data_IF_535867157101
#
_entry.id   IF_535867157101
#
_cell.length_a   1.000
_cell.length_b   1.000
_cell.length_c   1.000
_cell.angle_alpha   90.00
_cell.angle_beta   90.00
_cell.angle_gamma   90.00
#
_symmetry.space_group_name_H-M   'P 1'
#
loop_
_entity.id
_entity.type
_entity.pdbx_description
1 polymer ?
#
# COMPACT_ATOMS: atom_id res chain seq x y z
N UNK A 1 -26.92 33.00 -48.28
CA UNK A 1 -27.24 32.06 -48.07
C UNK A 1 -25.92 31.86 -47.52
N UNK A 2 -25.43 32.00 -46.17
CA UNK A 2 -24.58 31.32 -45.18
C UNK A 2 -24.38 30.05 -44.90
N UNK A 3 -23.94 29.26 -45.59
CA UNK A 3 -23.92 27.82 -44.79
C UNK A 3 -22.86 27.59 -43.42
N UNK A 4 -23.67 27.44 -42.51
CA UNK A 4 -22.74 27.08 -41.26
C UNK A 4 -22.46 25.60 -41.32
N UNK A 5 -21.42 25.82 -41.30
CA UNK A 5 -20.79 24.36 -41.41
C UNK A 5 -20.27 23.81 -39.48
N UNK A 6 -21.17 22.64 -38.90
CA UNK A 6 -21.22 22.09 -38.26
C UNK A 6 -20.30 21.18 -37.69
N UNK A 7 -19.05 22.31 -37.34
CA UNK A 7 -17.95 21.26 -36.99
C UNK A 7 -18.13 20.15 -36.39
N UNK A 8 -18.01 18.98 -36.31
CA UNK A 8 -18.79 17.79 -35.53
C UNK A 8 -17.01 17.06 -34.90
N UNK A 9 -16.50 18.17 -33.62
CA UNK A 9 -15.44 17.84 -33.38
C UNK A 9 -15.39 16.55 -32.56
N UNK A 10 -14.30 15.64 -32.88
CA UNK A 10 -14.33 14.08 -32.52
C UNK A 10 -14.06 14.06 -31.30
N UNK A 11 -15.07 14.15 -30.82
CA UNK A 11 -15.36 13.94 -28.78
C UNK A 11 -15.43 12.18 -29.06
N UNK A 12 -15.50 11.80 -29.59
CA UNK A 12 -15.61 10.36 -29.57
C UNK A 12 -14.53 9.91 -29.71
N UNK A 13 -13.27 10.26 -30.14
CA UNK A 13 -11.94 9.77 -30.37
C UNK A 13 -11.13 9.88 -29.32
N UNK A 14 -11.62 10.57 -28.17
CA UNK A 14 -11.14 10.44 -26.82
C UNK A 14 -11.14 9.28 -26.09
N UNK A 15 -12.14 8.45 -26.38
CA UNK A 15 -13.00 7.30 -25.80
C UNK A 15 -12.70 5.93 -25.95
N UNK A 16 -10.96 5.83 -26.08
CA UNK A 16 -10.25 4.79 -26.79
C UNK A 16 -10.44 3.80 -25.47
N UNK A 17 -10.60 2.28 -26.01
CA UNK A 17 -10.15 1.25 -25.07
C UNK A 17 -8.78 1.37 -24.90
N UNK A 18 -8.08 0.73 -23.68
CA UNK A 18 -6.86 0.42 -23.33
C UNK A 18 -6.29 -0.21 -24.18
N UNK A 19 -4.99 0.20 -25.46
CA UNK A 19 -4.66 -1.14 -26.31
C UNK A 19 -4.04 -1.98 -25.74
N UNK A 20 -3.55 -1.50 -24.40
CA UNK A 20 -2.73 -2.62 -23.66
C UNK A 20 -3.66 -3.17 -23.03
N UNK A 21 -3.79 -4.84 -23.31
CA UNK A 21 -4.42 -5.57 -22.74
C UNK A 21 -4.50 -6.26 -21.31
N UNK A 22 -3.32 -5.39 -20.24
CA UNK A 22 -2.92 -5.66 -19.39
C UNK A 22 -3.38 -4.69 -18.62
N UNK A 23 -3.80 -3.47 -19.40
CA UNK A 23 -4.43 -2.24 -18.93
C UNK A 23 -5.97 -2.13 -18.07
N UNK A 24 -6.96 -3.18 -17.22
CA UNK A 24 -8.04 -2.29 -17.14
C UNK A 24 -8.38 -1.33 -17.24
N UNK A 25 -9.52 -0.75 -17.65
CA UNK A 25 -10.11 0.82 -17.13
C UNK A 25 -11.27 -0.13 -16.01
N UNK A 26 -11.47 -1.09 -15.79
CA UNK A 26 -12.49 -1.67 -15.12
C UNK A 26 -11.60 -2.68 -14.93
N UNK A 27 -11.54 -2.81 -12.99
CA UNK A 27 -11.67 -3.99 -11.89
C UNK A 27 -12.82 -4.36 -11.16
N UNK A 28 -12.60 -5.45 -10.97
CA UNK A 28 -13.81 -5.88 -9.62
C UNK A 28 -13.16 -5.64 -8.19
N UNK A 29 -14.33 -5.49 -7.01
CA UNK A 29 -13.99 -4.69 -5.86
C UNK A 29 -12.68 -5.98 -5.13
N UNK A 30 -13.23 -7.14 -5.40
CA UNK A 30 -12.48 -8.18 -4.88
C UNK A 30 -11.21 -8.01 -5.52
N UNK A 31 -11.52 -8.07 -6.92
CA UNK A 31 -9.72 -8.22 -7.01
C UNK A 31 -8.87 -6.83 -6.91
N UNK A 32 -9.23 -5.97 -6.34
CA UNK A 32 -8.73 -4.79 -5.84
C UNK A 32 -8.54 -4.93 -4.69
N UNK A 33 -9.36 -5.50 -3.45
CA UNK A 33 -8.70 -6.03 -2.46
C UNK A 33 -7.64 -6.80 -2.33
N UNK A 34 -7.84 -7.72 -3.14
CA UNK A 34 -6.58 -9.01 -3.25
C UNK A 34 -5.19 -7.85 -3.51
N UNK A 35 -5.58 -6.71 -4.21
CA UNK A 35 -4.26 -6.50 -5.04
C UNK A 35 -3.68 -5.38 -3.39
N UNK A 36 -4.10 -4.95 -2.84
CA UNK A 36 -3.76 -4.58 -1.50
C UNK A 36 -3.03 -4.94 -0.64
N UNK A 37 -3.80 -6.76 -0.17
CA UNK A 37 -3.19 -7.38 0.05
C UNK A 37 -1.73 -8.02 -0.31
N UNK A 38 -2.33 -7.81 -1.77
CA UNK A 38 -0.37 -8.34 -2.83
C UNK A 38 0.25 -7.42 -2.66
N UNK A 39 0.27 -6.56 -1.64
CA UNK A 39 1.38 -5.58 -1.64
C UNK A 39 2.10 -5.61 -0.77
N UNK A 40 2.36 -6.73 0.06
CA UNK A 40 3.18 -7.01 1.33
C UNK A 40 4.19 -8.17 1.02
N UNK A 41 3.26 -8.59 -0.66
CA UNK A 41 4.39 -9.58 -0.84
C UNK A 41 4.79 -9.71 -2.15
N UNK A 42 4.62 -9.10 -3.37
CA UNK A 42 4.73 -8.55 -4.58
C UNK A 42 5.24 -7.06 -4.55
N UNK A 43 6.11 -7.55 -5.61
CA UNK A 43 6.57 -6.13 -5.73
C UNK A 43 6.31 -5.29 -7.39
N UNK A 44 5.16 -6.27 -7.83
CA UNK A 44 4.34 -5.52 -9.25
C UNK A 44 3.08 -6.55 -9.84
N UNK A 45 2.74 -5.83 -10.85
CA UNK A 45 1.50 -6.98 -11.06
C UNK A 45 1.84 -8.02 -12.12
N UNK A 46 3.10 -8.59 -12.39
CA UNK A 46 3.48 -10.31 -12.66
C UNK A 46 3.85 -10.80 -11.41
N UNK A 47 4.04 -10.54 -10.34
CA UNK A 47 4.22 -10.91 -8.98
C UNK A 47 5.63 -11.14 -8.86
N UNK A 48 6.21 -12.29 -8.86
CA UNK A 48 7.55 -12.79 -7.95
C UNK A 48 8.31 -12.46 -9.14
N UNK A 49 8.02 -12.89 -10.71
CA UNK A 49 8.95 -13.54 -11.77
C UNK A 49 8.76 -12.31 -12.80
N UNK A 50 8.20 -11.11 -12.48
CA UNK A 50 7.94 -9.76 -13.07
C UNK A 50 8.67 -8.55 -12.88
N UNK A 51 8.58 -7.34 -13.37
CA UNK A 51 9.40 -6.42 -13.01
C UNK A 51 9.00 -5.46 -11.76
N UNK A 52 9.73 -5.60 -11.18
CA UNK A 52 9.30 -4.61 -10.39
C UNK A 52 8.79 -3.09 -10.64
N UNK A 53 7.72 -2.77 -9.18
CA UNK A 53 7.51 -1.53 -9.34
C UNK A 53 7.82 -0.37 -9.11
N UNK A 54 9.02 -0.28 -8.06
CA UNK A 54 10.30 0.68 -7.48
C UNK A 54 11.35 0.39 -7.70
N UNK A 55 11.99 -0.86 -7.24
CA UNK A 55 12.78 -1.17 -8.10
C UNK A 55 13.22 -2.08 -8.75
N UNK A 56 14.02 -2.00 -9.89
CA UNK A 56 14.26 -3.03 -11.81
C UNK A 56 14.39 -4.32 -11.06
N UNK A 57 14.82 -4.36 -9.39
CA UNK A 57 15.15 -5.98 -9.23
C UNK A 57 14.18 -6.26 -8.59
N UNK A 58 13.96 -7.36 -8.94
CA UNK A 58 12.24 -8.24 -8.31
C UNK A 58 13.02 -8.19 -6.98
N UNK A 59 11.58 -8.19 -5.59
CA UNK A 59 11.78 -8.64 -4.21
C UNK A 59 12.56 -7.27 -3.52
N UNK A 60 13.47 -6.42 -4.35
CA UNK A 60 13.86 -5.83 -3.38
C UNK A 60 13.46 -4.37 -2.69
N UNK A 61 12.30 -4.18 -3.84
CA UNK A 61 11.50 -3.10 -3.30
C UNK A 61 9.79 -3.76 -2.34
N UNK A 62 10.10 -5.11 -2.01
CA UNK A 62 8.80 -5.80 -1.56
C UNK A 62 9.15 -5.41 0.07
N UNK A 63 7.82 -4.85 0.20
CA UNK A 63 7.17 -4.72 2.38
C UNK A 63 7.85 -5.60 2.91
N UNK A 64 7.81 -6.69 2.94
CA UNK A 64 8.75 -7.96 3.73
C UNK A 64 10.28 -7.31 3.84
N UNK A 65 10.80 -7.52 3.06
CA UNK A 65 12.19 -7.30 2.51
C UNK A 65 12.33 -6.08 2.80
N UNK A 66 11.97 -4.83 2.44
CA UNK A 66 12.30 -3.47 2.48
C UNK A 66 12.12 -3.01 4.78
N UNK A 67 11.20 -3.80 5.06
CA UNK A 67 10.90 -3.48 5.92
C UNK A 67 11.66 -4.20 7.08
N UNK A 68 11.94 -5.26 7.07
CA UNK A 68 13.12 -6.47 7.64
C UNK A 68 14.50 -5.65 7.45
N UNK A 69 15.03 -5.45 6.47
CA UNK A 69 16.42 -4.32 5.84
C UNK A 69 16.74 -3.53 6.98
N UNK A 70 15.86 -2.64 6.97
CA UNK A 70 15.72 -1.04 7.92
C UNK A 70 15.86 -1.72 9.60
N UNK A 71 15.17 -2.79 9.38
CA UNK A 71 14.78 -2.98 11.11
C UNK A 71 16.08 -3.83 11.50
N UNK A 72 16.36 -4.91 11.28
CA UNK A 72 17.00 -6.24 11.57
C UNK A 72 18.50 -6.07 10.81
N UNK A 73 18.84 -5.67 9.45
CA UNK A 73 20.31 -5.49 9.50
C UNK A 73 21.29 -4.17 10.15
N UNK A 74 20.44 -3.75 10.91
CA UNK A 74 21.43 -2.64 11.37
C UNK A 74 21.51 -2.83 13.47
N UNK A 75 21.38 -3.94 13.46
CA UNK A 75 21.60 -5.29 14.70
C UNK A 75 22.64 -5.88 14.56
N UNK A 76 22.76 -6.92 15.68
CA UNK A 76 23.80 -7.60 15.48
C UNK A 76 22.85 -8.76 15.90
N UNK A 77 21.57 -9.22 15.24
CA UNK A 77 20.83 -10.20 15.51
C UNK A 77 20.81 -10.59 13.85
N UNK A 78 21.34 -10.08 12.81
CA UNK A 78 21.35 -10.48 11.68
C UNK A 78 22.40 -9.65 10.45
N UNK A 79 22.94 -10.86 9.56
CA UNK A 79 24.00 -9.99 8.93
C UNK A 79 23.88 -10.64 7.07
N UNK A 80 23.66 -9.96 6.75
CA UNK A 80 23.41 -9.83 4.98
C UNK A 80 24.57 -10.58 4.33
N UNK A 81 24.36 -11.55 3.82
CA UNK A 81 25.19 -12.37 2.83
C UNK A 81 25.81 -12.14 2.29
N UNK A 82 25.14 -11.07 1.00
CA UNK A 82 25.30 -10.23 0.16
C UNK A 82 26.43 -9.38 0.37
N UNK A 83 27.27 -9.11 0.95
CA UNK A 83 28.35 -7.92 1.78
C UNK A 83 28.65 -6.50 0.33
N UNK A 84 28.74 -7.47 -0.80
CA UNK A 84 28.72 -5.94 -1.95
C UNK A 84 27.34 -5.63 -2.80
N UNK A 85 26.30 -6.05 -1.81
CA UNK A 85 24.89 -5.54 -2.56
C UNK A 85 25.14 -3.80 -2.21
N UNK A 86 24.69 -2.49 -2.60
CA UNK A 86 25.19 -1.54 -2.83
C UNK A 86 24.67 -0.75 -1.74
N UNK A 87 23.95 -1.20 -0.52
CA UNK A 87 23.96 0.13 0.33
C UNK A 87 23.57 -0.74 2.01
N UNK A 88 24.07 -2.63 1.54
CA UNK A 88 23.54 -3.00 2.63
C UNK A 88 25.01 -2.61 4.04
N UNK A 89 26.32 -2.40 3.59
CA UNK A 89 27.36 -1.65 4.01
C UNK A 89 26.56 -0.70 5.05
N UNK A 90 25.98 0.34 4.41
CA UNK A 90 25.55 1.39 4.75
C UNK A 90 24.56 1.17 6.32
N UNK A 91 23.37 0.35 6.08
CA UNK A 91 22.96 0.09 6.98
C UNK A 91 23.02 -0.84 7.90
N UNK A 92 24.42 -1.82 7.75
CA UNK A 92 24.90 -2.50 8.92
C UNK A 92 26.02 -2.00 9.85
N UNK A 93 26.31 -0.37 8.91
CA UNK A 93 27.24 0.13 10.16
C UNK A 93 26.66 1.52 10.38
N UNK A 94 25.40 1.29 9.91
CA UNK A 94 24.41 2.79 10.72
C UNK A 94 24.80 4.07 10.24
N UNK A 95 25.16 4.15 9.18
CA UNK A 95 25.66 5.04 8.11
C UNK A 95 24.81 5.41 6.62
N UNK A 96 24.05 4.95 7.05
CA UNK A 96 22.66 5.48 5.92
C UNK A 96 22.41 7.10 5.63
N UNK A 97 22.15 7.10 4.67
CA UNK A 97 21.07 8.38 3.92
C UNK A 97 20.02 8.91 3.66
N UNK A 98 19.65 9.55 3.42
CA UNK A 98 18.07 9.43 2.47
C UNK A 98 18.06 9.47 0.90
N UNK A 99 19.61 9.57 0.73
CA UNK A 99 19.68 8.81 -0.71
C UNK A 99 19.58 7.06 -0.63
N UNK A 100 20.02 6.63 0.54
CA UNK A 100 20.11 4.87 0.69
C UNK A 100 19.29 3.99 0.10
N UNK A 101 19.73 3.49 -0.93
CA UNK A 101 18.13 2.81 -2.21
C UNK A 101 17.26 2.37 -1.32
N UNK A 102 17.61 1.26 -0.14
CA UNK A 102 16.53 0.92 0.26
C UNK A 102 15.82 1.64 1.96
N UNK A 103 16.17 3.05 1.99
CA UNK A 103 15.40 3.62 2.54
C UNK A 103 14.74 4.39 1.83
N UNK A 104 14.45 4.46 0.81
CA UNK A 104 14.12 5.26 -0.70
C UNK A 104 12.97 4.15 -0.87
N UNK A 105 13.03 3.24 -0.83
CA UNK A 105 12.40 1.69 -1.52
C UNK A 105 11.58 1.70 -0.51
N UNK A 106 11.66 1.88 0.39
CA UNK A 106 11.15 1.65 1.99
C UNK A 106 9.76 2.12 2.23
N UNK A 107 10.12 3.65 1.79
CA UNK A 107 9.46 5.17 1.65
C UNK A 107 8.56 5.33 0.57
N UNK A 108 9.09 4.35 -0.51
CA UNK A 108 8.22 4.53 -1.74
C UNK A 108 6.86 3.19 -1.23
N UNK A 109 7.37 2.24 -1.42
CA UNK A 109 6.56 0.99 -0.99
C UNK A 109 5.30 1.40 0.10
N UNK A 110 5.92 1.92 0.95
CA UNK A 110 4.59 2.46 1.97
C UNK A 110 3.74 3.42 1.87
N UNK A 111 4.26 4.56 0.99
CA UNK A 111 3.29 5.41 0.11
C UNK A 111 2.73 4.73 -0.87
N UNK A 112 3.25 3.73 -1.38
CA UNK A 112 2.19 3.38 -2.33
C UNK A 112 0.98 2.43 -2.17
N UNK A 113 1.46 1.50 -0.90
CA UNK A 113 0.82 0.50 -0.40
C UNK A 113 -0.61 2.05 0.75
N UNK A 114 0.04 2.76 1.24
CA UNK A 114 -1.32 3.52 2.00
C UNK A 114 -2.16 4.51 0.69
N UNK A 115 -1.45 4.70 -0.25
CA UNK A 115 -2.38 5.20 -1.23
C UNK A 115 -3.04 4.49 -1.91
N UNK A 116 -2.98 2.75 -2.20
CA UNK A 116 -3.64 2.13 -2.95
C UNK A 116 -4.85 1.39 -1.90
N UNK A 117 -4.76 1.81 -0.07
CA UNK A 117 -5.84 1.29 0.30
C UNK A 117 -6.54 2.62 0.85
N UNK A 118 -6.20 3.85 0.19
CA UNK A 118 -6.77 4.93 0.17
C UNK A 118 -8.01 4.95 -1.31
N UNK A 119 -7.38 4.12 -1.99
CA UNK A 119 -8.06 4.01 -3.40
C UNK A 119 -9.29 3.22 -3.14
N UNK A 120 -9.18 2.14 -2.94
CA UNK A 120 -10.11 0.65 -2.46
C UNK A 120 -10.79 1.52 -1.12
N UNK A 121 -10.88 2.60 -0.60
CA UNK A 121 -11.76 2.98 0.09
C UNK A 121 -12.55 4.11 -0.43
N UNK A 122 -11.92 4.97 -0.98
CA UNK A 122 -12.86 5.98 -1.85
C UNK A 122 -13.50 4.86 -3.09
N UNK A 123 -13.03 4.10 -3.64
CA UNK A 123 -14.20 3.47 -4.45
C UNK A 123 -15.14 2.54 -4.61
N UNK A 124 -15.07 2.41 -2.86
CA UNK A 124 -16.12 1.57 -2.40
C UNK A 124 -16.94 1.97 -1.49
N UNK A 125 -16.64 3.88 -1.60
CA UNK A 125 -17.97 4.58 0.04
C UNK A 125 -19.29 4.46 -0.43
N UNK A 126 -19.83 4.41 -1.67
CA UNK A 126 -20.71 4.22 -1.82
C UNK A 126 -21.65 2.64 -1.16
N UNK A 127 -21.02 1.83 -0.66
CA UNK A 127 -20.92 0.32 -0.20
C UNK A 127 -20.58 0.35 0.94
N UNK A 128 -20.76 1.19 1.51
CA UNK A 128 -19.67 1.05 2.77
C UNK A 128 -20.76 0.68 4.43
N UNK A 129 -22.39 0.68 3.84
CA UNK A 129 -23.22 -0.17 4.52
C UNK A 129 -23.74 -1.49 4.47
N UNK A 130 -22.88 -1.88 2.99
CA UNK A 130 -23.37 -3.38 3.25
C UNK A 130 -22.85 -4.52 4.23
N UNK A 131 -22.76 -5.23 4.32
CA UNK A 131 -22.42 -6.15 5.62
C UNK A 131 -20.72 -6.68 5.10
N UNK A 132 -20.24 -7.61 3.85
CA UNK A 132 -19.59 -7.51 3.23
C UNK A 132 -18.31 -6.70 3.24
N UNK A 133 -18.67 -5.23 2.56
CA UNK A 133 -18.39 -4.17 2.27
C UNK A 133 -17.36 -3.65 3.76
N UNK A 134 -18.53 -3.71 5.05
CA UNK A 134 -17.99 -3.20 6.10
C UNK A 134 -17.11 -3.73 6.58
N UNK A 135 -16.56 -5.45 6.36
CA UNK A 135 -16.01 -6.06 6.54
C UNK A 135 -14.23 -5.80 5.95
N UNK A 136 -14.78 -5.88 4.75
CA UNK A 136 -13.36 -5.63 3.72
C UNK A 136 -12.50 -4.38 3.40
N UNK A 137 -13.65 -3.23 3.97
CA UNK A 137 -13.29 -1.92 4.59
C UNK A 137 -12.34 -1.76 6.00
N UNK A 138 -12.94 -2.32 6.78
CA UNK A 138 -12.03 -2.76 7.94
C UNK A 138 -10.68 -3.30 7.93
N UNK A 139 -10.47 -4.65 7.03
CA UNK A 139 -9.20 -4.67 6.56
C UNK A 139 -8.43 -4.06 6.10
N UNK A 140 -8.88 -3.17 4.92
CA UNK A 140 -7.89 -1.96 4.39
C UNK A 140 -7.93 -0.97 5.16
N UNK A 141 -8.73 -0.50 5.86
CA UNK A 141 -8.25 0.38 7.15
C UNK A 141 -7.11 -0.16 7.99
N UNK A 142 -7.43 -1.56 8.37
CA UNK A 142 -6.24 -2.02 9.05
C UNK A 142 -4.90 -1.91 8.39
N UNK A 143 -4.73 -2.39 7.21
CA UNK A 143 -3.72 -2.58 6.32
C UNK A 143 -3.20 -0.79 6.41
N UNK A 144 -3.72 -0.43 5.84
CA UNK A 144 -3.13 1.62 5.98
C UNK A 144 -2.56 1.71 7.27
N UNK A 145 -3.80 1.21 8.46
CA UNK A 145 -3.03 1.77 10.02
C UNK A 145 -1.50 0.81 10.10
N UNK A 146 -1.26 -0.20 9.95
CA UNK A 146 0.08 -1.00 9.60
C UNK A 146 0.92 -0.25 8.97
N UNK A 147 0.88 0.20 7.47
CA UNK A 147 1.70 0.99 7.10
C UNK A 147 2.10 2.23 7.39
N UNK A 148 1.17 3.09 8.03
CA UNK A 148 1.29 3.95 8.80
C UNK A 148 2.39 4.00 10.48
N UNK A 149 1.89 2.60 10.91
CA UNK A 149 2.77 2.26 12.10
C UNK A 149 4.40 2.27 11.47
N UNK A 150 4.62 1.36 10.41
CA UNK A 150 5.91 1.12 9.44
C UNK A 150 6.38 3.12 9.87
N UNK A 151 5.89 3.60 8.98
CA UNK A 151 6.09 4.97 8.65
C UNK A 151 6.67 5.91 10.42
N UNK A 152 5.67 5.38 11.05
CA UNK A 152 5.81 6.01 12.27
C UNK A 152 7.11 5.28 13.61
N UNK A 153 7.45 4.30 13.02
CA UNK A 153 8.27 3.71 13.53
C UNK A 153 9.89 3.86 13.19
N UNK A 154 10.13 3.69 11.53
CA UNK A 154 11.10 4.36 11.31
C UNK A 154 11.41 5.42 10.90
N UNK A 155 10.98 6.25 10.85
CA UNK A 155 10.30 8.02 10.57
C UNK A 155 9.83 8.75 11.24
N UNK A 156 9.38 7.92 12.32
CA UNK A 156 8.92 9.13 13.09
C UNK A 156 7.81 9.81 12.89
N UNK A 157 7.19 9.59 11.60
CA UNK A 157 6.51 10.74 10.84
C UNK A 157 5.94 10.03 9.66
N UNK A 158 4.54 10.44 8.86
CA UNK A 158 4.11 10.33 7.41
C UNK A 158 3.52 10.82 7.03
N UNK A 159 3.66 10.79 5.86
CA UNK A 159 2.98 11.89 4.91
C UNK A 159 1.69 11.25 4.64
N UNK A 160 0.71 11.78 5.62
CA UNK A 160 -0.57 11.59 6.15
C UNK A 160 -2.02 11.78 5.05
N UNK A 161 -2.46 10.90 4.36
CA UNK A 161 -3.82 11.12 3.61
C UNK A 161 -4.55 9.93 4.14
N UNK A 162 -5.95 10.14 3.85
CA UNK A 162 -6.79 9.31 4.44
C UNK A 162 -8.03 9.11 2.97
N UNK A 163 -8.07 10.11 1.69
CA UNK A 163 -8.31 10.01 0.76
C UNK A 163 -7.81 9.80 -0.49
N UNK A 164 -8.40 9.46 -1.61
CA UNK A 164 -7.48 9.23 -3.18
C UNK A 164 -8.03 10.51 -3.92
N UNK A 165 -7.32 11.51 -3.90
CA UNK A 165 -7.12 12.35 -4.77
C UNK A 165 -6.16 12.77 -4.87
N UNK A 166 -5.99 12.81 -6.69
CA UNK A 166 -4.16 13.08 -6.92
C UNK A 166 -3.73 14.68 -6.81
N UNK A 167 -4.99 15.36 -6.50
CA UNK A 167 -4.86 17.31 -6.57
C UNK A 167 -4.26 17.17 -5.07
N UNK A 168 -4.89 17.00 -3.92
CA UNK A 168 -4.48 16.92 -3.01
C UNK A 168 -3.03 16.54 -2.19
N UNK A 169 -2.20 16.91 -2.06
CA UNK A 169 -0.98 16.97 -1.26
C UNK A 169 -1.13 16.22 0.49
N UNK A 170 -0.38 15.09 0.42
CA UNK A 170 -0.49 14.68 1.99
C UNK A 170 0.18 15.59 2.91
N UNK A 171 -0.47 15.73 4.50
CA UNK A 171 0.38 16.62 5.07
C UNK A 171 1.28 15.89 6.10
N UNK A 172 2.12 16.61 6.61
CA UNK A 172 3.05 15.72 7.43
C UNK A 172 2.31 15.65 9.07
N UNK A 173 2.01 14.35 9.05
CA UNK A 173 1.66 13.75 10.70
C UNK A 173 3.09 13.16 11.28
N UNK A 174 3.30 13.83 12.69
CA UNK A 174 4.22 13.00 13.26
C UNK A 174 3.99 12.33 14.94
N UNK A 175 5.06 11.57 15.54
CA UNK A 175 4.88 11.39 16.94
C UNK A 175 3.75 11.35 17.63
N UNK A 176 3.04 11.83 18.32
CA UNK A 176 1.90 11.53 19.43
C UNK A 176 0.47 11.35 18.33
N UNK A 177 0.48 12.43 17.59
CA UNK A 177 -0.76 12.42 16.67
C UNK A 177 -0.62 11.54 15.81
N UNK A 178 0.31 10.98 15.01
CA UNK A 178 -0.02 9.84 14.54
C UNK A 178 -0.09 8.61 15.02
N UNK A 179 0.38 8.37 15.74
CA UNK A 179 0.18 7.04 17.08
C UNK A 179 -1.20 7.23 17.84
N UNK A 180 -1.69 8.21 18.03
CA UNK A 180 -3.16 8.47 18.42
C UNK A 180 -3.92 8.15 17.50
N UNK A 181 -3.57 8.95 15.91
CA UNK A 181 -5.15 8.62 14.90
C UNK A 181 -4.76 6.68 14.48
N UNK A 182 -3.73 5.95 14.81
CA UNK A 182 -3.35 5.04 14.38
C UNK A 182 -4.09 3.86 15.34
N UNK A 183 -4.17 4.13 16.44
CA UNK A 183 -4.51 3.77 17.40
C UNK A 183 -6.59 3.87 17.78
N UNK A 184 -6.82 4.92 17.51
CA UNK A 184 -8.25 5.55 16.93
C UNK A 184 -8.92 4.48 15.84
N UNK A 185 -7.67 4.53 14.95
CA UNK A 185 -8.45 4.00 13.72
C UNK A 185 -8.53 2.41 13.93
N UNK A 186 -7.44 1.34 14.52
CA UNK A 186 -7.50 0.28 15.11
C UNK A 186 -8.72 0.37 15.94
N UNK A 187 -9.30 0.94 17.14
CA UNK A 187 -10.07 0.74 17.61
C UNK A 187 -11.50 0.78 17.03
N UNK A 188 -11.52 1.78 16.13
CA UNK A 188 -13.07 1.61 15.29
C UNK A 188 -13.41 0.62 14.25
N UNK A 189 -11.90 0.23 13.94
CA UNK A 189 -12.32 -0.81 12.86
C UNK A 189 -12.55 -2.40 13.90
N UNK A 190 -11.83 -2.57 14.89
CA UNK A 190 -11.76 -3.74 15.65
C UNK A 190 -13.23 -4.22 15.59
N UNK A 191 -14.50 -3.89 15.87
CA UNK A 191 -15.68 -4.74 16.03
C UNK A 191 -16.38 -4.83 14.38
N UNK A 192 -15.39 -4.57 13.73
CA UNK A 192 -16.24 -5.16 11.96
C UNK A 192 -15.04 -6.00 11.62
N UNK A 193 -14.00 -6.31 12.27
CA UNK A 193 -13.13 -6.77 11.98
C UNK A 193 -13.53 -8.51 12.20
N UNK A 194 -13.33 -9.75 11.56
CA UNK A 194 -13.52 -11.40 11.83
C UNK A 194 -12.90 -11.85 13.15
N UNK A 195 -13.60 -12.32 14.18
CA UNK A 195 -13.48 -13.04 14.85
C UNK A 195 -11.58 -13.54 14.86
N UNK A 196 -10.94 -13.87 15.85
CA UNK A 196 -9.63 -14.66 16.19
C UNK A 196 -10.06 -15.82 15.57
N UNK A 197 -9.42 -15.95 14.66
CA UNK A 197 -9.19 -17.37 13.52
C UNK A 197 -10.27 -17.89 12.94
N UNK A 198 -11.01 -17.27 12.77
CA UNK A 198 -12.29 -17.25 12.38
C UNK A 198 -12.34 -17.66 10.62
N UNK A 199 -10.72 -16.75 9.89
CA UNK A 199 -10.46 -16.99 8.63
C UNK A 199 -9.24 -18.10 8.27
N UNK A 200 -9.04 -19.04 9.64
CA UNK A 200 -8.12 -20.36 9.94
C UNK A 200 -8.64 -21.64 9.19
N UNK A 201 -8.71 -21.98 8.26
CA UNK A 201 -8.89 -23.15 7.42
C UNK A 201 -9.80 -22.92 6.55
N UNK A 202 -10.00 -21.48 6.19
CA UNK A 202 -10.82 -21.28 4.85
C UNK A 202 -10.12 -21.02 3.38
N UNK A 203 -10.70 -20.20 2.54
CA UNK A 203 -10.65 -19.53 1.38
C UNK A 203 -9.84 -18.23 2.16
N UNK A 204 -10.61 -17.68 3.00
CA UNK A 204 -9.72 -16.46 3.85
C UNK A 204 -9.09 -16.47 4.59
N UNK A 205 -8.03 -17.69 4.63
CA UNK A 205 -6.73 -17.90 5.74
C UNK A 205 -5.45 -16.61 5.17
N UNK A 206 -4.85 -15.58 6.09
CA UNK A 206 -4.16 -14.60 5.84
C UNK A 206 -4.46 -13.47 5.86
N UNK A 207 -6.05 -13.41 5.65
CA UNK A 207 -6.81 -11.82 5.57
C UNK A 207 -6.65 -11.82 6.96
N UNK A 208 -6.57 -9.65 7.63
CA UNK A 208 -6.75 -9.83 8.56
C UNK A 208 -7.80 -9.84 9.55
N UNK A 209 -7.54 -10.52 10.91
CA UNK A 209 -8.90 -10.50 11.97
C UNK A 209 -8.65 -9.59 13.18
N UNK A 210 -9.50 -9.62 14.22
CA UNK A 210 -9.24 -9.02 15.70
C UNK A 210 -8.00 -8.90 16.29
N UNK A 211 -7.59 -10.58 15.91
CA UNK A 211 -6.22 -10.73 16.30
C UNK A 211 -4.75 -10.09 15.79
N UNK A 212 -5.14 -9.62 14.38
CA UNK A 212 -3.98 -8.89 13.67
C UNK A 212 -4.29 -7.63 14.23
N UNK A 213 -5.42 -6.77 14.82
CA UNK A 213 -5.95 -5.32 14.94
C UNK A 213 -4.87 -5.52 16.67
N UNK A 214 -5.09 -6.21 17.13
CA UNK A 214 -4.43 -6.26 18.53
C UNK A 214 -2.92 -6.23 18.93
N UNK A 215 -2.28 -7.19 18.00
CA UNK A 215 -0.86 -7.37 17.77
C UNK A 215 0.03 -5.58 17.92
#
# INVERSE_FOLDING_TARGET
LLIGGVATSCINDLNISSIDPQSSSSYEDMELLAKVYSTLGLTGQKGPAGSGDISSDEGESGFYRTTFNLQELCTDECLWAWQTDTDIPQITNIDWTASSPRVQWTFQRLAFDVTLCNFYLTNTEDKADDPNYKLYRAEVRFLRALHLWYFLDLWGKAPFKTTYDIYELPVEKAGKDLYDWIDQELTDIEPQLAEVGEFNNSANFGRADKGAAYM
#
